data_IF_698711125300
#
_entry.id   IF_698711125300
#
_cell.length_a   1.000
_cell.length_b   1.000
_cell.length_c   1.000
_cell.angle_alpha   90.00
_cell.angle_beta   90.00
_cell.angle_gamma   90.00
#
_symmetry.space_group_name_H-M   'P 1'
#
loop_
_entity.id
_entity.type
_entity.pdbx_description
1 polymer ?
#
# COMPACT_ATOMS: atom_id res chain seq x y z
N UNK A 1 -13.19 -6.83 -26.36
CA UNK A 1 -12.34 -6.13 -25.64
C UNK A 1 -12.35 -6.03 -24.44
N UNK A 2 -11.59 -6.72 -23.44
CA UNK A 2 -11.99 -6.74 -22.34
C UNK A 2 -12.12 -5.39 -21.08
N UNK A 3 -13.19 -5.10 -21.09
CA UNK A 3 -13.60 -3.73 -20.22
C UNK A 3 -13.35 -4.05 -18.97
N UNK A 4 -12.63 -3.63 -18.14
CA UNK A 4 -12.66 -3.71 -16.11
C UNK A 4 -13.42 -2.33 -15.75
N UNK A 5 -14.15 -2.77 -14.30
CA UNK A 5 -14.76 -1.49 -14.20
C UNK A 5 -14.07 -1.15 -12.86
N UNK A 6 -13.24 -0.42 -12.41
CA UNK A 6 -12.92 0.19 -11.42
C UNK A 6 -13.81 1.34 -10.64
N UNK A 7 -13.47 0.92 -9.33
CA UNK A 7 -14.35 1.77 -8.34
C UNK A 7 -12.96 2.98 -7.96
N UNK A 8 -13.20 4.59 -8.31
CA UNK A 8 -11.87 5.38 -8.20
C UNK A 8 -12.44 6.40 -6.72
N UNK A 9 -12.08 5.83 -6.03
CA UNK A 9 -12.45 6.76 -4.54
C UNK A 9 -11.18 7.81 -4.15
N UNK A 10 -11.73 8.78 -4.43
CA UNK A 10 -10.20 9.41 -4.31
C UNK A 10 -9.96 9.97 -2.75
N UNK A 11 -10.93 9.66 -1.89
CA UNK A 11 -11.00 10.06 -0.42
C UNK A 11 -10.79 11.55 0.07
N UNK A 12 -9.58 11.59 0.63
CA UNK A 12 -9.01 13.07 1.22
C UNK A 12 -7.74 14.00 0.51
N UNK A 13 -7.94 15.21 0.85
CA UNK A 13 -6.54 15.77 0.75
C UNK A 13 -5.95 15.90 -1.12
N UNK A 14 -4.82 15.30 -0.76
CA UNK A 14 -4.21 15.51 -2.31
C UNK A 14 -4.38 13.81 -3.16
N UNK A 15 -5.45 12.78 -2.70
CA UNK A 15 -6.34 11.55 -3.04
C UNK A 15 -6.85 12.19 -4.09
N UNK A 16 -8.00 13.70 -3.86
CA UNK A 16 -8.02 13.71 -5.40
C UNK A 16 -7.34 14.04 -6.55
N UNK A 17 -6.18 14.79 -6.36
CA UNK A 17 -5.17 15.31 -7.53
C UNK A 17 -4.45 13.72 -7.79
N UNK A 18 -3.97 13.13 -7.02
CA UNK A 18 -3.30 11.94 -7.43
C UNK A 18 -4.10 10.64 -7.93
N UNK A 19 -5.60 10.17 -7.57
CA UNK A 19 -6.46 9.94 -8.24
C UNK A 19 -6.21 10.02 -9.68
N UNK A 20 -7.21 11.15 -9.73
CA UNK A 20 -7.36 12.24 -10.94
C UNK A 20 -6.12 11.43 -12.03
N UNK A 21 -5.14 11.93 -11.44
CA UNK A 21 -3.84 11.41 -12.26
C UNK A 21 -3.60 10.21 -12.70
N UNK A 22 -3.90 9.19 -11.76
CA UNK A 22 -3.63 7.68 -12.02
C UNK A 22 -5.19 7.42 -13.13
N UNK A 23 -5.94 7.82 -13.05
CA UNK A 23 -7.65 7.40 -14.00
C UNK A 23 -7.05 8.16 -15.49
N UNK A 24 -6.15 9.15 -15.37
CA UNK A 24 -5.65 9.54 -16.99
C UNK A 24 -4.53 8.66 -17.70
N UNK A 25 -3.85 8.55 -16.69
CA UNK A 25 -2.54 7.63 -16.98
C UNK A 25 -3.32 6.11 -17.47
N UNK A 26 -4.06 5.86 -16.85
CA UNK A 26 -4.49 4.35 -17.23
C UNK A 26 -5.51 4.16 -18.24
N UNK A 27 -5.82 5.19 -18.51
CA UNK A 27 -7.22 5.35 -19.59
C UNK A 27 -6.32 6.03 -21.07
N UNK A 28 -4.81 6.49 -20.98
CA UNK A 28 -4.00 6.66 -21.95
C UNK A 28 -3.36 5.21 -22.38
N UNK A 29 -2.89 4.57 -21.14
CA UNK A 29 -2.34 3.24 -21.41
C UNK A 29 -3.22 2.40 -22.30
N UNK A 30 -4.58 1.91 -21.52
CA UNK A 30 -5.95 1.22 -22.31
C UNK A 30 -5.60 1.62 -23.95
N UNK A 31 -5.89 2.86 -24.42
CA UNK A 31 -5.79 3.39 -25.47
C UNK A 31 -4.13 3.56 -26.42
N UNK A 32 -3.62 2.91 -25.47
CA UNK A 32 -2.70 2.89 -26.25
C UNK A 32 -2.10 1.10 -26.59
N UNK A 33 -2.39 0.37 -25.90
CA UNK A 33 -2.56 -1.30 -25.86
C UNK A 33 -4.10 -1.46 -26.82
N UNK A 34 -5.06 -1.04 -26.63
CA UNK A 34 -5.55 -1.96 -27.80
C UNK A 34 -6.40 -2.97 -26.83
N UNK A 35 -6.28 -3.71 -26.32
CA UNK A 35 -6.76 -5.30 -26.07
C UNK A 35 -7.54 -4.80 -24.87
N UNK A 36 -7.49 -3.88 -24.31
CA UNK A 36 -8.92 -3.75 -22.92
C UNK A 36 -9.15 -1.80 -22.60
N UNK A 37 -9.75 -2.02 -22.08
CA UNK A 37 -10.66 -0.60 -21.56
C UNK A 37 -10.87 -0.67 -19.93
N UNK A 38 -10.63 0.64 -19.62
CA UNK A 38 -11.46 0.38 -18.28
C UNK A 38 -12.86 1.70 -17.95
N UNK A 39 -13.51 1.07 -17.23
CA UNK A 39 -14.80 2.30 -17.04
C UNK A 39 -14.74 2.64 -15.51
N UNK A 40 -14.60 3.43 -15.39
CA UNK A 40 -14.13 4.38 -13.99
C UNK A 40 -15.84 4.67 -13.37
N UNK A 41 -16.18 4.12 -11.82
CA UNK A 41 -16.81 4.92 -11.10
C UNK A 41 -16.61 5.31 -10.40
N UNK A 42 -16.88 6.62 -9.95
CA UNK A 42 -16.58 7.68 -9.19
C UNK A 42 -16.89 7.57 -8.38
N UNK A 43 -16.71 7.93 -6.40
CA UNK A 43 -17.36 7.60 -5.11
C UNK A 43 -16.69 9.09 -4.41
N UNK A 44 -17.82 9.81 -4.37
CA UNK A 44 -17.03 10.75 -3.18
C UNK A 44 -16.73 10.65 -1.87
N UNK A 45 -16.54 9.74 -1.65
CA UNK A 45 -16.53 9.30 0.15
C UNK A 45 -14.88 10.17 0.74
N UNK A 46 -15.71 10.31 2.01
CA UNK A 46 -14.01 11.01 2.54
C UNK A 46 -14.90 11.90 3.83
N UNK A 47 -14.04 13.11 4.23
CA UNK A 47 -14.26 14.01 5.17
C UNK A 47 -15.08 14.93 4.66
N UNK A 48 -15.34 15.39 3.59
CA UNK A 48 -16.45 15.92 3.31
C UNK A 48 -17.99 15.53 2.85
N UNK A 49 -17.89 14.19 2.61
CA UNK A 49 -18.84 12.94 2.49
C UNK A 49 -19.29 13.64 4.38
N UNK A 50 -18.62 13.17 5.13
CA UNK A 50 -18.92 13.00 6.67
C UNK A 50 -19.61 13.92 6.73
N UNK A 51 -18.27 15.12 6.53
CA UNK A 51 -19.21 16.60 7.13
C UNK A 51 -21.05 16.70 6.93
N UNK A 52 -21.27 16.26 5.70
CA UNK A 52 -22.76 16.25 5.21
C UNK A 52 -23.65 15.56 5.84
N UNK A 53 -22.80 14.18 6.35
CA UNK A 53 -23.71 12.70 6.46
C UNK A 53 -23.63 12.11 7.54
N UNK A 54 -22.46 12.73 8.18
CA UNK A 54 -22.22 12.17 9.79
C UNK A 54 -21.29 10.68 9.75
N UNK A 55 -21.20 10.40 8.26
CA UNK A 55 -20.59 9.14 7.82
C UNK A 55 -19.51 9.23 7.03
N UNK A 56 -18.41 8.27 6.44
CA UNK A 56 -17.53 8.17 5.74
C UNK A 56 -17.79 7.86 4.40
N UNK A 57 -18.71 7.56 4.30
CA UNK A 57 -19.21 6.39 2.82
C UNK A 57 -20.85 6.03 3.30
N UNK A 58 -21.87 5.88 2.26
CA UNK A 58 -22.89 4.98 2.52
C UNK A 58 -23.09 4.06 3.40
N UNK A 59 -24.21 4.01 3.93
CA UNK A 59 -24.36 2.25 4.59
C UNK A 59 -24.21 0.68 3.32
N UNK A 60 -24.22 1.20 2.39
CA UNK A 60 -24.64 0.54 1.17
C UNK A 60 -23.49 0.15 0.28
N UNK A 61 -22.41 1.31 0.58
CA UNK A 61 -21.13 1.99 -0.06
C UNK A 61 -20.40 0.75 -0.67
N UNK A 62 -20.64 -0.53 0.24
CA UNK A 62 -19.85 -1.77 0.27
C UNK A 62 -20.26 -2.53 -0.88
N UNK A 63 -21.63 -2.39 -0.90
CA UNK A 63 -22.50 -3.02 -1.95
C UNK A 63 -22.13 -2.39 -3.43
N UNK A 64 -21.84 -1.11 -3.45
CA UNK A 64 -22.20 -0.34 -4.56
C UNK A 64 -20.95 -0.65 -5.33
N UNK A 65 -19.44 -0.67 -4.34
CA UNK A 65 -18.18 -1.17 -5.00
C UNK A 65 -18.20 -2.71 -5.26
N UNK A 66 -18.85 -3.58 -4.87
CA UNK A 66 -18.90 -4.65 -4.54
C UNK A 66 -18.15 -5.86 -5.55
N UNK A 67 -19.20 -5.30 -6.80
CA UNK A 67 -18.81 -6.02 -8.28
C UNK A 67 -18.07 -5.12 -9.22
N UNK A 68 -16.97 -4.52 -8.69
CA UNK A 68 -15.74 -3.94 -9.36
C UNK A 68 -14.63 -5.13 -9.93
N UNK A 69 -13.86 -4.66 -10.70
CA UNK A 69 -13.02 -5.63 -10.43
C UNK A 69 -11.36 -5.20 -10.01
N UNK A 70 -11.43 -4.23 -9.35
CA UNK A 70 -10.60 -3.30 -8.59
C UNK A 70 -10.95 -1.82 -8.26
N UNK A 71 -10.13 -1.68 -6.93
CA UNK A 71 -10.92 -0.39 -6.34
C UNK A 71 -9.37 0.38 -6.06
N UNK A 72 -9.25 1.45 -6.86
CA UNK A 72 -8.30 2.39 -7.05
C UNK A 72 -8.55 3.99 -5.83
N UNK A 73 -8.11 3.43 -4.77
CA UNK A 73 -8.01 4.60 -3.91
C UNK A 73 -6.70 5.92 -3.52
N UNK A 74 -7.37 6.78 -2.88
CA UNK A 74 -6.51 7.64 -2.72
C UNK A 74 -6.09 8.33 -1.10
N UNK A 75 -6.21 8.60 -0.36
CA UNK A 75 -6.26 8.51 0.88
C UNK A 75 -7.57 8.64 2.02
N UNK A 76 -7.09 8.61 2.86
CA UNK A 76 -8.29 8.92 4.23
C UNK A 76 -7.41 9.57 5.41
N UNK A 77 -8.43 10.73 5.80
CA UNK A 77 -7.71 11.35 6.96
C UNK A 77 -8.37 12.90 6.59
N UNK A 78 -8.94 13.57 7.58
CA UNK A 78 -8.98 15.19 7.73
C UNK A 78 -9.25 15.97 8.40
N UNK A 79 -8.72 17.22 8.75
CA UNK A 79 -7.90 17.78 9.91
C UNK A 79 -8.97 18.13 10.57
N UNK A 80 -9.98 18.47 10.16
CA UNK A 80 -11.42 18.86 11.51
C UNK A 80 -11.88 17.14 11.84
N UNK A 81 -11.96 16.32 11.12
CA UNK A 81 -11.98 14.78 12.09
C UNK A 81 -11.21 14.17 12.45
N UNK A 82 -11.73 13.39 13.43
CA UNK A 82 -10.21 12.56 14.23
C UNK A 82 -10.06 11.33 13.27
N UNK A 83 -8.95 10.74 13.60
CA UNK A 83 -8.20 10.38 12.54
C UNK A 83 -8.90 8.46 12.80
N UNK A 84 -9.17 8.38 13.94
CA UNK A 84 -10.17 7.11 14.01
C UNK A 84 -11.20 6.79 13.39
N UNK A 85 -12.03 8.05 13.08
CA UNK A 85 -13.18 7.83 12.48
C UNK A 85 -12.96 7.94 11.09
N UNK A 86 -11.91 8.90 10.46
CA UNK A 86 -11.33 8.69 9.25
C UNK A 86 -10.98 7.05 8.53
N UNK A 87 -10.46 6.87 9.33
CA UNK A 87 -9.62 5.68 8.97
C UNK A 87 -10.64 4.17 8.97
N UNK A 88 -11.39 4.14 10.19
CA UNK A 88 -12.15 3.00 10.45
C UNK A 88 -13.66 3.31 9.54
N UNK A 89 -13.94 4.54 9.31
CA UNK A 89 -15.12 4.73 8.46
C UNK A 89 -15.02 4.61 7.15
N UNK A 90 -13.65 4.31 6.32
CA UNK A 90 -13.61 4.35 5.16
C UNK A 90 -12.50 3.45 4.59
N UNK A 91 -11.65 3.50 4.87
CA UNK A 91 -10.38 2.71 4.68
C UNK A 91 -10.75 0.99 5.08
N UNK A 92 -10.51 1.33 6.39
CA UNK A 92 -10.75 -0.12 7.09
C UNK A 92 -12.14 -0.62 6.55
N UNK A 93 -13.06 0.26 6.56
CA UNK A 93 -14.85 -0.35 6.68
C UNK A 93 -14.66 -0.67 4.86
N UNK A 94 -14.03 -0.95 4.18
CA UNK A 94 -14.09 -1.60 2.86
C UNK A 94 -13.21 -2.72 3.03
N UNK A 95 -11.27 -2.37 3.68
CA UNK A 95 -10.84 -4.01 3.92
C UNK A 95 -10.99 -4.56 4.17
N UNK A 96 -11.48 -4.40 5.40
CA UNK A 96 -11.85 -5.70 6.65
C UNK A 96 -13.30 -6.53 6.26
N UNK A 97 -14.28 -6.25 5.92
CA UNK A 97 -15.32 -7.11 5.21
C UNK A 97 -14.90 -7.24 3.87
N UNK A 98 -13.90 -6.66 2.82
CA UNK A 98 -13.65 -7.47 1.54
C UNK A 98 -12.89 -8.38 1.84
N UNK A 99 -12.01 -8.92 3.02
CA UNK A 99 -11.38 -9.51 3.54
C UNK A 99 -10.05 -9.51 2.61
N UNK A 100 -9.44 -8.23 2.38
CA UNK A 100 -8.20 -8.04 1.77
C UNK A 100 -7.15 -8.11 2.53
N UNK A 101 -6.68 -8.86 3.17
CA UNK A 101 -6.10 -9.32 4.46
C UNK A 101 -4.78 -9.38 4.12
N UNK A 102 -4.55 -9.31 2.60
CA UNK A 102 -2.41 -9.15 2.15
C UNK A 102 -2.65 -7.77 1.88
N UNK A 103 -1.80 -6.95 2.94
CA UNK A 103 -1.50 -5.79 2.06
C UNK A 103 0.19 -5.97 1.63
N UNK A 104 0.61 -5.61 0.51
CA UNK A 104 1.64 -5.86 -0.05
C UNK A 104 2.44 -4.72 -0.55
N UNK A 105 3.78 -4.32 -0.38
CA UNK A 105 4.25 -2.95 -0.24
C UNK A 105 5.22 -3.18 -1.01
N UNK A 106 5.78 -3.21 -2.13
CA UNK A 106 7.08 -3.30 -2.81
C UNK A 106 8.23 -1.82 -2.68
N UNK A 107 9.56 -1.70 -1.98
CA UNK A 107 9.87 -0.66 -1.68
C UNK A 107 11.47 -1.29 -2.50
N UNK A 108 12.14 0.07 -3.46
CA UNK A 108 12.99 -0.32 -3.88
C UNK A 108 13.75 1.25 -4.59
N UNK A 109 14.48 1.52 -4.93
CA UNK A 109 15.09 2.79 -5.56
C UNK A 109 14.88 2.76 -6.45
N UNK A 110 13.64 3.74 -7.37
CA UNK A 110 13.89 3.85 -8.50
C UNK A 110 15.04 4.82 -9.49
N UNK A 111 15.06 4.56 -10.80
CA UNK A 111 16.13 5.24 -10.96
C UNK A 111 16.13 6.83 -11.19
N UNK A 112 16.93 7.77 -11.06
CA UNK A 112 17.22 8.98 -10.33
C UNK A 112 16.93 9.18 -8.98
N UNK A 113 16.20 8.31 -7.98
CA UNK A 113 15.80 8.82 -6.99
C UNK A 113 17.08 8.36 -5.40
N UNK A 114 17.50 9.32 -4.72
CA UNK A 114 18.33 9.18 -3.85
C UNK A 114 18.01 9.00 -2.28
N UNK A 115 18.08 7.38 -2.49
CA UNK A 115 18.32 7.30 -0.84
C UNK A 115 18.81 7.59 0.29
N UNK A 116 18.13 8.45 1.78
CA UNK A 116 19.41 8.94 2.19
C UNK A 116 20.20 7.80 3.14
N UNK A 117 20.69 6.60 2.71
CA UNK A 117 21.96 5.90 2.88
C UNK A 117 22.96 6.13 1.97
N UNK A 118 24.23 5.66 2.75
CA UNK A 118 25.24 6.34 2.39
C UNK A 118 25.41 5.31 1.61
N UNK A 119 25.45 4.15 1.15
CA UNK A 119 26.00 2.94 1.13
C UNK A 119 25.16 2.39 0.00
N UNK A 120 23.90 2.90 -0.37
CA UNK A 120 23.35 2.10 -1.25
C UNK A 120 22.79 3.23 -2.63
N UNK A 121 22.88 2.23 -3.48
CA UNK A 121 22.82 2.95 -5.11
C UNK A 121 21.74 2.68 -6.09
N UNK A 122 20.85 1.65 -5.48
CA UNK A 122 20.17 1.28 -6.17
C UNK A 122 19.48 -0.56 -5.84
N UNK A 123 20.28 -1.14 -6.50
CA UNK A 123 19.11 -2.44 -6.13
C UNK A 123 20.00 -3.32 -4.87
N UNK A 124 20.71 -2.89 -4.32
CA UNK A 124 20.79 -3.28 -2.57
C UNK A 124 19.02 -2.98 -1.90
N UNK A 125 18.59 -1.72 -2.48
CA UNK A 125 17.18 -1.78 -1.87
C UNK A 125 16.09 -2.52 -3.16
N UNK A 126 15.65 -3.84 -2.61
CA UNK A 126 14.60 -4.15 -3.36
C UNK A 126 13.82 -5.11 -2.47
N UNK A 127 12.68 -4.81 -1.44
CA UNK A 127 12.06 -5.72 -0.77
C UNK A 127 10.93 -5.62 -0.81
N UNK A 128 9.99 -6.39 -0.36
CA UNK A 128 8.56 -6.62 -0.81
C UNK A 128 8.12 -6.97 0.93
N UNK A 129 7.40 -5.67 1.46
CA UNK A 129 6.84 -6.09 2.62
C UNK A 129 5.24 -6.42 3.15
N UNK A 130 4.86 -7.36 3.71
CA UNK A 130 3.84 -7.93 3.44
C UNK A 130 3.61 -7.82 4.87
N UNK A 131 1.98 -6.94 5.17
CA UNK A 131 1.14 -6.83 6.10
C UNK A 131 -0.03 -7.29 6.51
N UNK A 132 0.04 -8.20 7.25
CA UNK A 132 -1.31 -8.98 8.15
C UNK A 132 -2.23 -7.52 7.86
N UNK A 133 -3.11 -7.76 7.25
CA UNK A 133 -4.25 -6.78 7.22
C UNK A 133 -6.00 -6.57 7.53
N UNK A 134 -5.94 -7.36 8.41
CA UNK A 134 -7.23 -8.04 9.00
C UNK A 134 -7.81 -7.74 10.59
N UNK A 135 -6.49 -7.99 11.25
CA UNK A 135 -6.55 -8.18 12.46
C UNK A 135 -5.63 -7.67 13.32
N UNK A 136 -5.08 -8.35 14.12
CA UNK A 136 -3.83 -7.71 14.99
C UNK A 136 -4.35 -6.77 15.89
N UNK A 137 -3.80 -5.45 15.80
CA UNK A 137 -3.66 -4.08 16.94
C UNK A 137 -4.98 -3.21 15.88
N UNK A 138 -5.60 -3.77 14.96
CA UNK A 138 -6.20 -3.33 14.11
C UNK A 138 -7.91 -3.86 13.59
N UNK A 139 -7.93 -4.63 15.01
CA UNK A 139 -8.96 -5.50 15.22
C UNK A 139 -9.90 -4.94 15.11
N UNK A 140 -10.07 -3.98 16.24
CA UNK A 140 -11.37 -2.98 16.70
C UNK A 140 -11.70 -3.77 17.93
N UNK A 141 -11.01 -4.73 19.04
CA UNK A 141 -11.45 -4.89 20.09
C UNK A 141 -10.87 -4.38 20.92
N UNK A 142 -11.49 -3.45 21.88
CA UNK A 142 -11.35 -2.69 22.96
C UNK A 142 -12.59 -2.24 24.13
N UNK A 143 -12.19 -0.94 24.79
CA UNK A 143 -13.28 -0.57 24.88
C UNK A 143 -12.47 0.90 26.00
N UNK A 144 -13.29 1.84 26.17
CA UNK A 144 -13.24 2.66 27.50
C UNK A 144 -14.60 2.94 28.34
N UNK A 145 -13.78 3.23 29.83
CA UNK A 145 -14.96 3.52 30.58
C UNK A 145 -14.52 4.63 31.21
N UNK A 146 -15.49 5.06 32.67
CA UNK A 146 -15.34 5.95 33.04
C UNK A 146 -14.79 7.37 32.16
N UNK A 147 -15.05 7.85 31.32
CA UNK A 147 -15.20 8.49 30.27
C UNK A 147 -15.05 9.87 30.93
N UNK A 148 -14.34 10.92 31.03
CA UNK A 148 -13.85 12.26 31.61
C UNK A 148 -13.67 12.26 33.25
N UNK A 149 -13.67 11.09 33.90
CA UNK A 149 -13.29 11.06 35.55
C UNK A 149 -11.90 10.81 35.31
N UNK A 150 -11.44 11.20 36.69
CA UNK A 150 -10.01 10.81 36.97
C UNK A 150 -9.43 9.00 36.91
N UNK A 151 -10.54 8.52 36.66
CA UNK A 151 -10.26 6.85 36.77
C UNK A 151 -10.51 6.63 35.20
N UNK A 152 -10.44 7.04 34.51
CA UNK A 152 -11.08 6.68 32.97
C UNK A 152 -9.64 5.86 33.11
N UNK A 153 -10.28 4.98 32.51
CA UNK A 153 -9.61 3.59 31.57
C UNK A 153 -10.27 3.59 30.14
N UNK A 154 -8.76 3.36 29.63
CA UNK A 154 -8.90 2.61 28.08
C UNK A 154 -8.01 1.49 27.78
N UNK A 155 -8.43 0.15 27.20
CA UNK A 155 -7.91 -0.79 26.64
C UNK A 155 -8.14 -1.00 24.91
N UNK A 156 -7.17 -1.17 24.16
CA UNK A 156 -7.11 -2.11 22.56
C UNK A 156 -6.29 -3.03 22.75
N UNK A 157 -7.23 -4.12 22.14
CA UNK A 157 -6.85 -5.56 22.28
C UNK A 157 -6.52 -5.79 21.10
N UNK A 158 -5.00 -6.39 20.66
CA UNK A 158 -4.39 -6.99 19.47
C UNK A 158 -4.42 -8.40 19.32
N UNK A 159 -5.32 -8.76 18.47
CA UNK A 159 -5.95 -10.10 18.76
C UNK A 159 -5.78 -10.50 17.16
N UNK A 160 -4.70 -11.81 17.27
CA UNK A 160 -4.51 -12.69 16.38
C UNK A 160 -5.10 -14.17 16.25
N UNK A 161 -6.00 -14.35 15.29
CA UNK A 161 -6.20 -15.59 15.32
C UNK A 161 -5.45 -16.65 14.41
N UNK A 162 -5.51 -18.41 15.06
CA UNK A 162 -4.55 -18.93 13.87
C UNK A 162 -4.55 -19.13 12.57
N UNK A 163 -5.98 -19.12 12.29
CA UNK A 163 -6.68 -18.62 10.87
C UNK A 163 -5.61 -17.76 10.47
N UNK A 164 -6.01 -16.48 10.23
CA UNK A 164 -5.63 -15.10 10.18
C UNK A 164 -3.90 -15.27 9.69
N UNK A 165 -2.98 -15.42 10.98
CA UNK A 165 -1.74 -15.74 10.98
C UNK A 165 -1.68 -17.11 9.84
N UNK A 166 -2.20 -17.68 9.79
CA UNK A 166 -1.81 -18.69 9.15
C UNK A 166 -1.46 -18.52 7.34
N UNK A 167 -2.55 -17.35 6.98
CA UNK A 167 -2.57 -16.88 5.90
C UNK A 167 -2.18 -16.43 5.01
N UNK A 168 -2.13 -15.28 6.35
CA UNK A 168 -0.71 -14.49 5.61
C UNK A 168 0.72 -14.74 5.43
N UNK A 169 1.19 -15.68 6.73
CA UNK A 169 2.62 -16.26 6.90
C UNK A 169 2.75 -16.89 5.34
N UNK A 170 1.73 -17.68 5.04
CA UNK A 170 1.53 -18.94 3.55
C UNK A 170 1.69 -18.28 2.68
N UNK A 171 0.66 -16.77 2.17
CA UNK A 171 0.95 -15.68 1.44
C UNK A 171 2.31 -15.30 1.19
N UNK A 172 2.56 -14.76 2.33
CA UNK A 172 4.34 -14.53 2.25
C UNK A 172 5.60 -15.21 1.91
N UNK A 173 4.81 -16.75 2.61
CA UNK A 173 6.14 -17.69 1.95
C UNK A 173 6.34 -17.86 0.15
N UNK A 174 5.03 -17.85 -0.33
CA UNK A 174 4.43 -18.09 -1.87
C UNK A 174 5.03 -16.77 -2.40
N UNK A 175 5.08 -15.48 -2.29
CA UNK A 175 5.63 -14.36 -2.49
C UNK A 175 7.20 -14.18 -2.51
N UNK A 176 7.92 -14.83 -1.62
CA UNK A 176 9.04 -15.05 -1.31
C UNK A 176 9.63 -16.13 -2.29
N UNK A 177 8.71 -17.39 -2.74
CA UNK A 177 9.12 -18.29 -3.53
C UNK A 177 8.90 -17.88 -4.65
N UNK A 178 8.42 -17.04 -5.26
CA UNK A 178 8.24 -16.04 -6.55
C UNK A 178 9.31 -15.28 -6.74
N UNK A 179 10.46 -14.67 -5.66
CA UNK A 179 11.09 -13.55 -5.98
C UNK A 179 12.24 -14.44 -6.16
N UNK A 180 13.53 -14.21 -6.82
CA UNK A 180 15.10 -14.49 -7.01
C UNK A 180 15.39 -14.88 -6.12
N UNK A 181 15.65 -14.22 -4.85
CA UNK A 181 16.16 -14.68 -3.92
C UNK A 181 16.09 -15.38 -2.87
N UNK A 182 14.55 -15.66 -2.30
CA UNK A 182 13.59 -16.83 -2.60
C UNK A 182 13.87 -16.73 -0.91
N UNK A 183 13.78 -15.43 -0.08
CA UNK A 183 14.23 -15.09 1.30
C UNK A 183 13.17 -14.64 2.06
N UNK A 184 12.56 -14.87 3.12
CA UNK A 184 11.75 -14.21 3.92
C UNK A 184 12.14 -13.83 5.39
N UNK A 185 12.07 -13.09 6.19
CA UNK A 185 12.25 -11.98 7.21
C UNK A 185 10.95 -12.06 7.68
N UNK A 186 10.35 -12.74 8.90
CA UNK A 186 9.34 -13.32 9.92
C UNK A 186 9.61 -11.77 10.90
N UNK A 187 8.98 -10.85 11.02
CA UNK A 187 9.38 -10.05 11.94
C UNK A 187 8.27 -10.12 13.38
N UNK A 188 8.89 -9.82 14.63
CA UNK A 188 8.23 -10.47 15.25
C UNK A 188 8.38 -9.77 16.56
N UNK A 189 7.50 -9.87 17.97
CA UNK A 189 7.84 -9.14 19.16
C UNK A 189 7.37 -9.97 20.20
N UNK A 190 7.79 -11.37 19.55
CA UNK A 190 7.33 -12.59 20.98
C UNK A 190 8.10 -12.64 22.51
N UNK A 191 9.68 -11.83 22.63
CA UNK A 191 9.80 -11.41 23.48
C UNK A 191 9.12 -10.44 24.65
N UNK A 192 8.32 -9.41 24.34
CA UNK A 192 6.83 -8.95 24.73
C UNK A 192 5.63 -9.46 24.64
N UNK A 193 5.51 -9.79 23.58
CA UNK A 193 3.86 -10.07 23.30
C UNK A 193 3.90 -11.38 23.17
N UNK A 194 3.93 -12.37 24.66
CA UNK A 194 4.32 -13.40 25.13
C UNK A 194 3.38 -14.45 24.64
N UNK A 195 2.27 -14.40 23.81
CA UNK A 195 1.11 -15.06 23.63
C UNK A 195 0.78 -14.66 22.09
N UNK A 196 -0.03 -14.15 21.48
CA UNK A 196 0.16 -14.24 20.02
C UNK A 196 1.06 -13.74 19.27
N UNK A 197 2.33 -13.37 19.96
CA UNK A 197 3.64 -13.21 18.73
C UNK A 197 4.30 -14.46 18.98
N UNK A 198 3.98 -15.56 20.12
CA UNK A 198 4.98 -16.66 20.41
C UNK A 198 4.00 -17.92 19.36
N UNK A 199 2.40 -17.56 19.52
CA UNK A 199 1.93 -18.06 18.41
C UNK A 199 2.22 -17.90 16.94
N UNK A 200 2.66 -16.79 16.41
CA UNK A 200 2.78 -16.32 14.93
C UNK A 200 4.35 -16.74 14.81
N UNK A 201 5.12 -16.94 15.73
CA UNK A 201 6.30 -17.64 15.55
C UNK A 201 6.19 -18.97 15.27
N UNK A 202 5.18 -19.93 16.06
CA UNK A 202 5.44 -21.25 15.91
C UNK A 202 4.60 -21.61 14.69
N UNK A 203 3.61 -20.78 14.15
CA UNK A 203 2.97 -21.18 13.01
C UNK A 203 3.71 -20.82 11.90
N UNK A 204 4.75 -19.66 11.84
CA UNK A 204 5.65 -19.42 11.04
C UNK A 204 6.90 -20.80 10.92
N UNK A 205 7.22 -20.90 12.08
CA UNK A 205 8.16 -22.66 11.40
C UNK A 205 7.56 -23.76 11.26
N UNK A 206 5.68 -23.59 11.76
CA UNK A 206 4.74 -24.97 10.95
C UNK A 206 4.92 -24.41 9.31
N UNK A 207 4.65 -23.55 9.06
CA UNK A 207 4.39 -23.37 7.63
C UNK A 207 5.91 -23.19 6.76
N UNK A 208 7.03 -23.06 7.26
CA UNK A 208 8.64 -23.11 6.47
C UNK A 208 8.41 -24.39 6.45
N UNK A 209 7.93 -25.44 6.84
CA UNK A 209 8.60 -26.80 6.25
C UNK A 209 7.44 -27.42 4.77
N UNK A 210 6.10 -25.70 4.39
CA UNK A 210 5.21 -26.45 3.19
C UNK A 210 6.62 -25.63 1.73
N UNK A 211 7.24 -25.04 2.56
CA UNK A 211 8.19 -23.90 1.88
C UNK A 211 9.35 -24.70 1.72
N UNK A 212 10.23 -25.67 1.22
CA UNK A 212 11.43 -26.09 1.46
C UNK A 212 12.87 -25.59 0.79
N UNK A 213 12.09 -24.68 -0.22
CA UNK A 213 13.34 -23.74 -1.57
C UNK A 213 13.03 -22.51 -0.95
N UNK A 214 12.23 -22.01 0.35
CA UNK A 214 12.65 -20.87 0.37
C UNK A 214 13.12 -20.65 1.87
N UNK A 215 14.24 -19.74 1.83
CA UNK A 215 15.36 -19.61 3.25
C UNK A 215 14.67 -18.31 4.29
N UNK A 216 14.41 -18.98 5.11
CA UNK A 216 14.07 -17.50 5.91
C UNK A 216 14.56 -17.46 7.59
N UNK A 217 14.44 -16.46 8.44
CA UNK A 217 14.86 -16.01 9.37
C UNK A 217 13.66 -15.34 10.14
N UNK A 218 14.16 -15.04 11.73
CA UNK A 218 12.90 -14.76 12.58
C UNK A 218 13.72 -13.13 12.97
N UNK A 219 12.96 -11.98 13.02
CA UNK A 219 13.58 -10.76 13.46
C UNK A 219 13.02 -10.12 14.43
N UNK A 220 13.07 -9.85 15.36
CA UNK A 220 12.40 -8.81 16.42
C UNK A 220 12.28 -7.19 16.02
N UNK A 221 11.28 -6.72 15.89
CA UNK A 221 10.65 -5.61 15.29
C UNK A 221 11.74 -4.48 15.44
N UNK A 222 12.31 -4.37 16.98
CA UNK A 222 13.38 -3.53 16.58
C UNK A 222 14.83 -3.55 15.78
N UNK A 223 15.12 -4.80 16.25
CA UNK A 223 15.89 -4.97 15.43
C UNK A 223 16.33 -5.48 14.27
N UNK A 224 15.15 -5.43 13.58
CA UNK A 224 14.66 -5.28 12.16
C UNK A 224 14.49 -3.80 11.97
N UNK A 225 14.64 -2.63 12.21
CA UNK A 225 14.62 -1.20 11.85
C UNK A 225 16.03 -0.81 11.40
N UNK A 226 16.97 -1.68 12.29
CA UNK A 226 18.31 -1.31 12.52
C UNK A 226 18.82 -1.97 11.50
N UNK A 227 18.24 -3.52 10.99
CA UNK A 227 18.86 -3.88 9.59
C UNK A 227 18.28 -3.24 8.61
N UNK A 228 17.18 -2.40 8.41
CA UNK A 228 17.15 -2.16 7.74
C UNK A 228 17.96 -0.84 6.53
N UNK A 229 18.38 -0.06 7.88
CA UNK A 229 19.11 0.79 7.51
C UNK A 229 20.31 0.40 7.42
N UNK A 230 21.16 -0.70 8.49
CA UNK A 230 22.47 -1.19 8.49
C UNK A 230 22.99 -2.19 7.76
N UNK A 231 21.87 -2.38 7.16
CA UNK A 231 22.17 -4.02 5.77
C UNK A 231 21.08 -4.24 4.80
N UNK A 232 20.42 -3.09 4.15
CA UNK A 232 19.35 -3.26 3.32
C UNK A 232 19.20 -4.68 2.35
N UNK A 233 20.60 -4.78 2.20
CA UNK A 233 20.61 -5.79 0.66
C UNK A 233 20.63 -7.33 1.21
N UNK A 234 20.34 -7.65 2.60
CA UNK A 234 19.95 -8.61 3.26
C UNK A 234 18.59 -8.83 3.16
N UNK A 235 17.75 -7.86 2.93
CA UNK A 235 16.26 -7.95 2.67
C UNK A 235 15.61 -8.67 1.52
N UNK A 236 14.65 -9.49 1.61
CA UNK A 236 13.93 -9.46 0.22
C UNK A 236 12.30 -9.49 0.24
N UNK A 237 11.68 -10.60 0.93
CA UNK A 237 10.07 -10.34 1.42
C UNK A 237 10.27 -10.36 2.86
N UNK A 238 9.33 -9.37 3.36
CA UNK A 238 9.55 -9.51 5.07
C UNK A 238 7.81 -9.55 5.17
N UNK A 239 7.46 -10.62 5.94
CA UNK A 239 6.46 -10.28 6.66
C UNK A 239 6.14 -9.45 8.06
N UNK A 240 5.18 -9.09 8.63
CA UNK A 240 4.89 -8.05 9.92
C UNK A 240 3.21 -8.43 10.34
N UNK A 241 3.29 -8.17 11.59
CA UNK A 241 1.52 -7.61 12.08
C UNK A 241 0.94 -6.49 11.16
N UNK A 242 -0.04 -6.38 11.75
CA UNK A 242 -0.67 -4.81 10.99
C UNK A 242 0.40 -3.95 11.34
N UNK A 243 0.44 -3.50 12.62
CA UNK A 243 0.98 -2.48 13.14
C UNK A 243 2.59 -2.24 12.77
N UNK A 244 3.27 -3.56 13.03
CA UNK A 244 4.43 -3.13 12.58
C UNK A 244 5.14 -2.89 11.77
N UNK A 245 4.28 -3.78 10.65
CA UNK A 245 4.23 -3.44 9.18
C UNK A 245 3.62 -1.90 8.60
N UNK A 246 3.13 -1.41 9.35
CA UNK A 246 2.70 -0.18 8.61
C UNK A 246 3.95 0.89 9.05
N UNK A 247 4.44 0.84 10.31
CA UNK A 247 5.63 1.43 10.64
C UNK A 247 6.96 1.02 9.82
N UNK A 248 7.41 -0.38 10.03
CA UNK A 248 8.42 -0.65 9.01
C UNK A 248 8.10 -0.32 7.53
N UNK A 249 6.81 -0.35 7.02
CA UNK A 249 6.85 1.12 5.00
C UNK A 249 6.92 2.09 5.22
N UNK A 250 6.67 2.35 6.08
CA UNK A 250 6.84 4.14 6.37
C UNK A 250 8.28 4.53 6.43
N UNK A 251 9.26 3.28 7.13
CA UNK A 251 10.34 3.67 7.39
C UNK A 251 11.20 2.93 6.04
N UNK A 252 10.64 1.88 5.72
CA UNK A 252 11.46 1.87 3.86
C UNK A 252 11.24 2.73 2.85
N UNK A 253 9.65 3.35 2.43
CA UNK A 253 9.54 4.47 2.24
C UNK A 253 10.34 5.49 1.31
N UNK A 254 10.85 5.91 3.19
CA UNK A 254 11.99 6.99 3.30
C UNK A 254 12.97 6.74 2.76
N UNK A 255 13.64 5.41 3.34
CA UNK A 255 15.12 4.76 2.90
C UNK A 255 15.11 4.55 1.18
N UNK A 256 13.71 4.39 0.71
CA UNK A 256 13.97 4.56 -1.03
C UNK A 256 13.76 5.98 -1.30
N UNK A 257 13.55 7.04 -0.96
CA UNK A 257 13.56 8.19 -1.13
C UNK A 257 12.62 9.29 -1.04
N UNK A 258 11.11 8.76 -0.83
CA UNK A 258 9.99 9.62 -0.58
C UNK A 258 8.91 8.51 -0.51
N UNK A 259 8.00 9.36 0.29
CA UNK A 259 6.62 8.51 0.61
C UNK A 259 5.78 8.69 -0.32
N UNK A 260 6.03 9.45 -1.36
CA UNK A 260 5.85 9.91 -2.21
C UNK A 260 5.59 9.32 -3.43
N UNK A 261 6.22 8.28 -3.77
CA UNK A 261 6.41 6.85 -4.67
C UNK A 261 5.98 5.86 -3.97
N UNK A 262 5.69 5.52 -2.63
CA UNK A 262 5.36 4.64 -2.39
C UNK A 262 4.06 3.82 -2.89
N UNK A 263 4.24 2.75 -3.35
CA UNK A 263 2.42 1.93 -3.51
C UNK A 263 2.15 1.35 -2.86
N UNK A 264 0.87 0.33 -2.60
CA UNK A 264 0.22 -0.67 -2.08
C UNK A 264 -0.81 -0.69 -2.61
N UNK A 265 -0.85 -2.67 -2.42
CA UNK A 265 -1.89 -3.03 -2.69
C UNK A 265 -2.70 -3.97 -1.39
N UNK A 266 -3.94 -3.59 -1.22
CA UNK A 266 -4.73 -4.53 -0.64
C UNK A 266 -5.90 -5.70 -0.99
N UNK A 267 -5.13 -6.98 -0.81
CA UNK A 267 -5.50 -8.23 -1.48
C UNK A 267 -6.17 -8.76 -1.28
N UNK A 268 -7.65 -9.05 -1.70
CA UNK A 268 -8.36 -10.68 -1.42
C UNK A 268 -7.67 -11.38 -2.34
N UNK A 269 -6.67 -12.50 -1.67
CA UNK A 269 -6.01 -13.17 -2.70
C UNK A 269 -6.99 -14.42 -3.61
N UNK A 270 -8.08 -14.80 -2.38
CA UNK A 270 -9.04 -15.51 -3.43
C UNK A 270 -10.19 -14.95 -4.40
N UNK A 271 -10.00 -13.75 -4.96
CA UNK A 271 -10.71 -13.09 -5.55
C UNK A 271 -12.11 -12.85 -5.60
N UNK A 272 -12.54 -12.99 -3.80
CA UNK A 272 -13.96 -13.47 -3.69
C UNK A 272 -14.93 -11.56 -3.72
N UNK A 273 -13.95 -10.59 -3.48
CA UNK A 273 -14.42 -9.46 -3.40
C UNK A 273 -12.57 -8.67 -4.47
N UNK A 274 -13.44 -7.25 -4.27
CA UNK A 274 -12.58 -6.09 -5.71
C UNK A 274 -11.37 -6.47 -4.37
N UNK A 275 -10.08 -6.22 -4.64
CA UNK A 275 -8.64 -5.89 -4.24
C UNK A 275 -8.51 -4.12 -4.41
N UNK A 276 -8.08 -3.61 -3.16
CA UNK A 276 -7.34 -1.91 -3.08
C UNK A 276 -6.15 -1.42 -3.27
N UNK A 277 -6.47 -0.64 -4.62
CA UNK A 277 -4.61 -0.26 -4.76
C UNK A 277 -4.78 1.36 -4.27
N UNK A 278 -3.53 1.68 -3.43
CA UNK A 278 -3.60 3.45 -3.15
C UNK A 278 -2.18 3.23 -2.90
N UNK A 279 -1.96 4.76 -3.21
CA UNK A 279 -0.31 5.38 -2.15
C UNK A 279 -0.57 4.82 -0.93
N UNK A 280 0.83 4.99 -0.49
CA UNK A 280 1.19 4.65 1.53
C UNK A 280 0.98 5.97 1.62
N UNK A 281 1.00 7.13 1.04
CA UNK A 281 1.16 8.46 1.48
C UNK A 281 -0.21 8.58 2.17
N UNK A 282 -0.40 9.56 3.16
CA UNK A 282 -1.86 10.05 3.58
C UNK A 282 -2.44 11.18 2.84
N UNK A 283 -3.37 12.27 3.46
CA UNK A 283 -4.29 12.75 3.05
C UNK A 283 -3.64 14.08 2.51
N UNK A 284 -2.17 14.25 3.22
CA UNK A 284 -1.30 15.50 3.01
C UNK A 284 -2.05 16.96 2.50
N UNK A 285 -3.02 17.90 3.68
CA UNK A 285 -3.98 18.47 3.72
C UNK A 285 -2.95 20.26 3.13
N UNK A 286 -1.85 20.12 3.79
CA UNK A 286 -1.10 21.44 3.54
C UNK A 286 -0.62 22.18 1.99
N UNK A 287 -0.83 20.62 1.03
CA UNK A 287 -0.48 20.76 -0.06
C UNK A 287 -1.57 20.67 -1.10
N UNK A 288 -2.69 20.22 -0.53
CA UNK A 288 -3.93 19.83 -1.27
C UNK A 288 -4.35 20.93 -2.23
N UNK A 289 -4.28 20.93 -3.41
CA UNK A 289 -5.11 21.78 -4.20
C UNK A 289 -3.92 22.63 -4.92
N UNK A 290 -2.76 22.69 -4.89
CA UNK A 290 -1.77 23.10 -4.95
C UNK A 290 -0.95 22.09 -6.18
N UNK A 291 -1.26 21.02 -6.21
CA UNK A 291 -0.50 20.77 -7.56
C UNK A 291 0.55 19.82 -7.09
N UNK A 292 1.10 19.87 -6.06
CA UNK A 292 2.54 19.84 -5.96
C UNK A 292 2.54 18.23 -5.06
N UNK A 293 1.23 17.58 -5.07
CA UNK A 293 1.65 15.71 -4.82
C UNK A 293 2.28 14.99 -5.35
N UNK A 294 3.20 13.78 -5.42
CA UNK A 294 3.69 13.48 -6.43
C UNK A 294 2.48 12.27 -6.33
N UNK A 295 2.77 11.64 -8.02
CA UNK A 295 1.25 11.05 -8.58
C UNK A 295 2.03 9.43 -8.53
N UNK A 296 3.35 9.64 -8.62
CA UNK A 296 4.45 8.24 -8.36
C UNK A 296 3.81 6.85 -8.08
N UNK A 297 3.69 7.21 -7.01
CA UNK A 297 2.85 6.06 -5.49
C UNK A 297 1.70 5.58 -6.30
N UNK A 298 0.69 6.31 -6.40
CA UNK A 298 -0.74 6.20 -7.48
C UNK A 298 -0.60 5.63 -8.79
N UNK A 299 0.44 6.22 -9.64
CA UNK A 299 0.86 5.09 -10.87
C UNK A 299 1.68 3.86 -10.69
N UNK A 300 2.29 3.65 -9.40
CA UNK A 300 2.92 2.73 -9.26
C UNK A 300 1.86 1.07 -8.53
N UNK A 301 1.00 2.03 -8.03
CA UNK A 301 -0.29 1.32 -6.99
C UNK A 301 -0.90 0.77 -8.25
N UNK A 302 -0.93 1.42 -9.34
CA UNK A 302 -2.16 1.02 -10.70
C UNK A 302 -0.92 0.21 -11.39
N UNK A 303 0.19 0.32 -11.77
CA UNK A 303 1.20 -0.97 -11.80
C UNK A 303 0.47 -2.35 -11.72
N UNK A 304 0.22 -2.47 -9.80
CA UNK A 304 0.27 -3.51 -9.04
C UNK A 304 -1.36 -4.01 -9.58
N UNK A 305 -2.23 -2.87 -9.82
CA UNK A 305 -3.63 -3.20 -9.91
C UNK A 305 -3.87 -3.99 -11.13
N UNK A 306 -2.50 -3.37 -12.48
CA UNK A 306 -2.83 -3.83 -13.99
C UNK A 306 -2.28 -5.69 -13.73
N UNK A 307 -1.23 -5.91 -12.91
CA UNK A 307 -0.76 -6.66 -12.52
C UNK A 307 -1.73 -8.04 -12.05
N UNK A 308 -2.45 -7.49 -10.81
CA UNK A 308 -3.66 -8.05 -10.41
C UNK A 308 -5.03 -8.74 -11.58
N UNK A 309 -4.82 -8.11 -12.10
CA UNK A 309 -5.96 -7.65 -13.30
C UNK A 309 -5.12 -8.87 -14.94
N UNK A 310 -3.88 -9.40 -14.82
CA UNK A 310 -3.62 -10.21 -15.46
C UNK A 310 -3.14 -9.09 -16.42
N UNK A 311 -3.22 -8.48 -16.52
CA UNK A 311 -2.51 -7.32 -17.69
C UNK A 311 -0.88 -6.89 -17.37
N UNK A 312 -0.31 -8.13 -17.67
CA UNK A 312 1.29 -7.76 -17.12
C UNK A 312 1.65 -7.32 -18.45
N UNK A 313 1.42 -6.89 -19.14
CA UNK A 313 2.84 -6.12 -20.46
C UNK A 313 2.20 -4.69 -20.09
N UNK A 314 1.03 -4.71 -19.86
CA UNK A 314 0.42 -2.80 -20.21
C UNK A 314 1.24 -2.70 -18.55
N UNK A 315 1.55 -3.41 -17.48
CA UNK A 315 1.67 -3.25 -16.28
C UNK A 315 3.67 -2.89 -16.20
N UNK A 316 4.22 -3.90 -17.16
CA UNK A 316 5.27 -3.95 -17.04
C UNK A 316 6.02 -2.58 -18.04
N UNK A 317 4.90 -2.00 -18.83
CA UNK A 317 5.31 -0.63 -19.77
C UNK A 317 5.19 0.82 -18.89
N UNK A 318 3.98 0.28 -18.07
CA UNK A 318 4.00 1.52 -17.20
C UNK A 318 4.86 1.65 -15.85
N UNK A 319 5.48 0.87 -15.67
CA UNK A 319 6.55 1.07 -15.04
C UNK A 319 8.17 1.42 -15.32
N UNK A 320 7.85 0.88 -16.53
CA UNK A 320 9.13 1.35 -17.93
C UNK A 320 8.94 2.64 -17.83
N UNK A 321 7.78 3.65 -18.24
CA UNK A 321 7.29 4.93 -17.91
C UNK A 321 7.81 5.57 -16.52
N UNK A 322 7.45 5.01 -15.31
CA UNK A 322 7.66 5.74 -14.56
C UNK A 322 9.19 5.69 -14.08
N UNK A 323 10.49 4.66 -14.56
CA UNK A 323 11.26 4.44 -14.02
C UNK A 323 11.61 5.66 -15.14
N UNK A 324 11.69 5.77 -16.43
CA UNK A 324 12.15 6.60 -17.15
C UNK A 324 11.93 8.56 -17.02
N UNK A 325 10.48 8.34 -16.80
CA UNK A 325 10.22 9.81 -15.68
C UNK A 325 11.28 10.06 -14.12
N UNK A 326 11.04 9.29 -13.50
CA UNK A 326 12.24 9.44 -12.18
C UNK A 326 13.70 9.51 -12.46
N UNK A 327 13.99 8.81 -13.48
CA UNK A 327 15.54 8.99 -13.74
C UNK A 327 15.80 10.89 -14.11
N UNK A 328 14.36 11.53 -14.86
CA UNK A 328 14.92 13.01 -15.18
C UNK A 328 14.42 13.81 -13.97
N UNK A 329 16.06 14.24 -13.13
CA UNK A 329 15.88 15.16 -12.33
C UNK A 329 14.95 16.07 -12.45
N UNK A 330 14.94 16.74 -13.41
CA UNK A 330 13.98 17.56 -13.91
C UNK A 330 12.32 17.85 -13.78
N UNK A 331 12.02 16.30 -13.26
CA UNK A 331 10.73 15.82 -13.27
C UNK A 331 10.20 15.40 -11.86
N UNK A 332 11.70 15.88 -10.99
CA UNK A 332 11.09 15.45 -9.63
C UNK A 332 9.93 16.33 -9.36
N UNK A 333 8.99 16.01 -8.25
CA UNK A 333 8.01 16.61 -7.63
C UNK A 333 9.23 17.41 -6.20
N UNK A 334 8.83 18.63 -5.51
CA UNK A 334 8.78 18.97 -4.21
C UNK A 334 9.51 17.94 -2.84
N UNK A 335 8.90 16.67 -3.01
CA UNK A 335 9.22 15.56 -1.88
C UNK A 335 10.90 14.88 -2.33
N UNK A 336 11.25 14.71 -3.74
CA UNK A 336 12.22 14.56 -3.98
C UNK A 336 13.13 15.77 -4.19
N UNK A 337 13.23 16.54 -4.04
CA UNK A 337 13.95 18.05 -3.78
C UNK A 337 13.47 18.67 -5.45
N UNK A 338 12.90 18.54 -6.51
CA UNK A 338 12.51 19.15 -7.20
C UNK A 338 11.94 20.06 -7.24
N UNK A 339 11.37 20.81 -8.34
CA UNK A 339 10.08 21.97 -8.49
C UNK A 339 8.99 21.41 -9.91
N UNK A 340 8.60 19.93 -10.13
CA UNK A 340 7.61 19.75 -11.16
C UNK A 340 6.85 19.56 -9.86
N UNK A 341 5.33 19.97 -10.73
CA UNK A 341 4.05 19.52 -10.32
C UNK A 341 3.47 18.18 -10.89
N UNK A 342 2.21 18.41 -10.07
CA UNK A 342 1.26 16.87 -10.27
C UNK A 342 1.35 16.61 -11.76
N UNK A 343 0.62 17.71 -12.30
CA UNK A 343 0.66 17.63 -13.97
C UNK A 343 1.66 17.27 -14.91
N UNK A 344 2.75 17.92 -14.48
CA UNK A 344 3.99 17.66 -15.46
C UNK A 344 4.61 16.10 -15.17
N UNK A 345 4.57 15.84 -14.21
CA UNK A 345 5.00 14.57 -13.83
C UNK A 345 4.12 13.23 -14.70
N UNK A 346 2.24 13.86 -14.63
CA UNK A 346 1.46 13.28 -15.33
C UNK A 346 1.78 12.98 -16.87
N UNK A 347 2.24 14.42 -16.99
CA UNK A 347 2.00 14.42 -18.80
C UNK A 347 3.30 13.46 -19.07
N UNK A 348 4.16 13.48 -18.29
CA UNK A 348 5.74 12.98 -19.01
C UNK A 348 5.24 11.66 -19.21
N UNK A 349 4.60 10.99 -17.85
CA UNK A 349 4.23 9.25 -17.75
C UNK A 349 3.73 8.87 -19.21
N UNK A 350 2.30 10.13 -19.59
CA UNK A 350 1.55 9.76 -20.67
C UNK A 350 2.31 9.64 -21.85
N UNK A 351 3.27 10.63 -22.03
CA UNK A 351 4.35 10.92 -23.46
C UNK A 351 5.38 9.65 -23.59
N UNK A 352 5.53 8.95 -22.13
CA UNK A 352 6.35 7.69 -21.89
C UNK A 352 5.59 6.56 -22.35
N UNK A 353 4.33 6.32 -22.11
CA UNK A 353 3.49 5.23 -22.38
C UNK A 353 3.50 5.14 -23.70
N UNK A 354 3.03 6.25 -24.43
CA UNK A 354 2.52 6.59 -26.02
C UNK A 354 3.95 6.07 -26.85
N UNK A 355 5.10 6.58 -26.14
CA UNK A 355 6.25 6.17 -26.88
C UNK A 355 6.73 4.87 -28.16
N UNK A 356 7.27 5.30 -28.81
CA UNK A 356 7.31 3.36 -29.78
C UNK A 356 8.31 2.26 -28.68
N UNK A 357 9.36 3.52 -28.73
CA UNK A 357 10.46 2.69 -27.74
C UNK A 357 10.50 2.78 -26.75
N UNK A 358 9.74 2.21 -25.85
CA UNK A 358 9.29 1.84 -24.57
C UNK A 358 9.59 0.38 -23.75
#
# INVERSE_FOLDING_TARGET
>A
MKTYRIAAIPGDGVGTEVVGAGVEVLKALAARDGTFAFQFDHFDWGGEYYKKHGRMMPEDGRAQIRNHDAILFGSAGHPEIADHITLWGLRLAICQPFDQYANVRPTRILPGIVSPLRKVNGPELDWVIVRENSEGEYSGVGGRVHQGLPIEAATDVSMMTRAGVSRIIRFAFKLAQSRPRKFLTVVTKSNAQRYAMVMWDEIAAEIAKEFPDVAWDKMIVDAMTMRMVLRPESLDTIVATNLHADILSDLAAALAGSLGIAPTANLNPEGEFPSMFEPIHGSAFDIMGKGLANPVGTFWSAVMMLDHLGEKNAAARLMKAIERVTADPGLHTPDLGGTANTRTVTNAVIGAITAENL
#
